data_IF_679223910863
#
_entry.id   IF_679223910863
#
_cell.length_a   1.000
_cell.length_b   1.000
_cell.length_c   1.000
_cell.angle_alpha   90.00
_cell.angle_beta   90.00
_cell.angle_gamma   90.00
#
_symmetry.space_group_name_H-M   'P 1'
#
loop_
_entity.id
_entity.type
_entity.pdbx_description
1 polymer ?
#
# COMPACT_ATOMS: atom_id res chain seq x y z
N UNK A 1 13.52 57.03 -6.12
CA UNK A 1 12.75 55.83 -6.96
C UNK A 1 13.56 55.33 -7.78
N UNK A 2 14.99 56.12 -8.14
CA UNK A 2 15.97 55.34 -9.12
C UNK A 2 15.11 55.15 -10.84
N UNK A 3 13.95 56.17 -11.10
CA UNK A 3 13.51 56.01 -12.32
C UNK A 3 13.72 57.30 -13.07
N UNK A 4 13.54 56.87 -14.84
CA UNK A 4 13.82 58.01 -15.58
C UNK A 4 15.28 59.11 -15.21
N UNK A 5 15.71 60.67 -14.94
CA UNK A 5 17.21 60.68 -15.23
C UNK A 5 18.04 59.86 -13.97
N UNK A 6 17.51 59.29 -12.84
CA UNK A 6 17.97 58.44 -12.02
C UNK A 6 17.72 57.11 -12.37
N UNK A 7 17.47 56.85 -13.41
CA UNK A 7 18.08 55.23 -13.47
C UNK A 7 19.80 55.23 -13.72
N UNK A 8 20.58 56.13 -14.44
CA UNK A 8 21.71 55.89 -14.29
C UNK A 8 22.46 55.77 -13.01
N UNK A 9 23.45 54.93 -12.75
CA UNK A 9 24.19 55.63 -11.39
C UNK A 9 24.88 56.32 -11.38
N UNK A 10 25.32 57.36 -12.00
CA UNK A 10 26.05 58.42 -12.03
C UNK A 10 25.68 59.55 -11.42
N UNK A 11 24.00 59.85 -12.08
CA UNK A 11 23.16 60.71 -11.73
C UNK A 11 22.56 59.92 -9.99
N UNK A 12 22.77 59.22 -9.65
CA UNK A 12 21.89 58.55 -8.66
C UNK A 12 23.51 58.60 -7.42
N UNK A 13 24.68 58.68 -8.17
CA UNK A 13 26.05 59.09 -6.95
C UNK A 13 26.28 60.43 -6.68
N UNK A 14 25.13 61.57 -7.71
CA UNK A 14 25.34 63.04 -7.34
C UNK A 14 23.80 63.34 -6.11
N UNK A 15 23.29 62.30 -5.36
CA UNK A 15 22.96 62.78 -4.21
C UNK A 15 23.41 63.13 -3.11
N UNK A 16 22.56 64.45 -2.19
CA UNK A 16 23.51 64.47 -1.19
C UNK A 16 23.07 63.37 -0.01
N UNK A 17 23.84 63.53 0.76
CA UNK A 17 23.75 62.31 2.13
C UNK A 17 22.28 62.26 2.46
N UNK A 18 21.57 63.50 3.02
CA UNK A 18 20.35 63.42 3.17
C UNK A 18 19.02 62.69 2.68
N UNK A 19 19.18 62.43 1.20
CA UNK A 19 18.59 61.91 0.26
C UNK A 19 18.66 60.12 0.52
N UNK A 20 19.89 59.91 0.99
CA UNK A 20 20.64 58.58 1.18
C UNK A 20 19.95 57.87 2.92
N UNK A 21 20.02 58.67 3.87
CA UNK A 21 19.42 58.94 4.85
C UNK A 21 17.95 58.32 5.29
N UNK A 22 17.25 59.61 4.12
CA UNK A 22 15.70 59.33 4.01
C UNK A 22 15.30 58.29 3.34
N UNK A 23 16.02 57.96 2.22
CA UNK A 23 16.05 56.68 1.25
C UNK A 23 16.18 55.26 2.35
N UNK A 24 17.22 55.57 2.84
CA UNK A 24 17.60 54.20 3.90
C UNK A 24 16.09 53.98 4.80
N UNK A 25 15.89 54.84 5.61
CA UNK A 25 14.29 54.80 7.22
C UNK A 25 13.30 54.51 5.61
N UNK A 26 12.88 54.90 4.60
CA UNK A 26 11.92 54.45 3.75
C UNK A 26 12.14 53.07 3.37
N UNK A 27 13.02 52.90 3.18
CA UNK A 27 13.52 50.93 2.81
C UNK A 27 12.89 50.18 3.65
N UNK A 28 13.96 50.58 5.14
CA UNK A 28 13.81 50.00 5.87
C UNK A 28 11.77 49.71 6.50
N UNK A 29 11.50 50.70 6.25
CA UNK A 29 9.99 50.67 7.11
C UNK A 29 9.33 50.07 5.99
N UNK A 30 9.54 50.11 4.80
CA UNK A 30 9.19 49.03 3.38
C UNK A 30 9.53 47.85 3.92
N UNK A 31 10.84 47.32 4.22
CA UNK A 31 10.87 46.23 4.07
C UNK A 31 10.39 45.63 5.78
N UNK A 32 10.19 46.36 6.47
CA UNK A 32 9.00 45.73 7.48
C UNK A 32 7.56 46.13 6.86
N UNK A 33 6.87 46.66 5.98
CA UNK A 33 5.75 46.14 5.55
C UNK A 33 6.09 44.45 4.52
N UNK A 34 6.92 44.41 3.95
CA UNK A 34 6.78 43.45 3.15
C UNK A 34 6.62 42.15 3.90
N UNK A 35 5.00 41.21 4.24
CA UNK A 35 4.65 40.32 4.77
C UNK A 35 5.54 39.14 3.90
N UNK A 36 6.62 38.70 4.33
CA UNK A 36 7.31 37.03 3.82
C UNK A 36 6.27 36.30 3.97
N UNK A 37 5.24 36.24 2.86
CA UNK A 37 4.85 35.15 2.63
C UNK A 37 5.35 33.59 3.00
N UNK A 38 4.76 33.62 4.46
CA UNK A 38 5.16 32.35 5.45
C UNK A 38 5.60 30.82 4.34
N UNK A 39 6.51 30.62 3.86
CA UNK A 39 7.46 29.37 3.04
C UNK A 39 6.66 28.36 3.24
N UNK A 40 6.09 27.20 2.88
CA UNK A 40 5.31 26.79 3.66
C UNK A 40 6.41 25.23 4.43
N UNK A 41 6.46 25.01 5.48
CA UNK A 41 7.40 24.34 5.96
C UNK A 41 8.17 23.39 5.50
N UNK A 42 8.67 22.57 5.02
CA UNK A 42 9.56 21.59 5.10
C UNK A 42 8.61 20.28 4.88
N UNK A 43 8.28 19.82 6.40
CA UNK A 43 7.84 19.16 6.70
C UNK A 43 6.33 18.49 6.08
N UNK A 44 5.77 19.51 5.57
CA UNK A 44 4.30 19.54 4.65
C UNK A 44 4.81 18.79 3.25
N UNK A 45 5.70 19.35 3.15
CA UNK A 45 6.13 19.00 1.40
C UNK A 45 6.38 17.54 1.35
N UNK A 46 7.21 16.95 2.53
CA UNK A 46 7.58 15.71 2.55
C UNK A 46 6.02 14.52 2.43
N UNK A 47 6.45 13.83 1.05
CA UNK A 47 5.39 12.43 0.96
C UNK A 47 6.19 11.35 0.88
N UNK A 48 5.22 10.39 1.52
CA UNK A 48 5.75 8.90 1.42
C UNK A 48 6.13 8.25 -0.15
N UNK A 49 7.01 7.81 -0.43
CA UNK A 49 7.02 6.82 -1.56
C UNK A 49 6.56 6.09 -1.63
N UNK A 50 5.95 5.21 -2.93
CA UNK A 50 6.03 3.95 -3.20
C UNK A 50 6.21 2.50 -2.32
N UNK A 51 7.76 2.78 -2.26
CA UNK A 51 8.22 1.33 -1.95
C UNK A 51 9.15 2.05 -0.26
N UNK A 52 8.51 3.59 0.02
CA UNK A 52 9.52 4.04 1.22
C UNK A 52 8.66 3.21 2.18
N UNK A 53 9.63 2.53 3.38
CA UNK A 53 8.75 1.87 4.68
C UNK A 53 8.57 3.47 5.59
N UNK A 54 7.63 2.65 6.52
CA UNK A 54 6.96 3.66 7.35
C UNK A 54 7.74 4.06 8.11
N UNK A 55 8.60 3.42 8.92
CA UNK A 55 9.51 4.45 9.73
C UNK A 55 10.53 5.20 9.03
N UNK A 56 10.63 5.06 7.27
CA UNK A 56 11.55 5.98 6.59
C UNK A 56 10.86 7.38 6.64
N UNK A 57 9.82 7.18 6.43
CA UNK A 57 8.92 8.63 6.27
C UNK A 57 8.67 9.22 7.92
N UNK A 58 8.60 8.28 8.65
CA UNK A 58 8.59 8.81 10.25
C UNK A 58 10.11 9.90 10.60
N UNK A 59 10.70 8.91 10.38
CA UNK A 59 12.52 9.62 10.18
C UNK A 59 12.40 10.94 9.33
N UNK A 60 12.12 10.73 7.87
CA UNK A 60 12.20 12.06 7.38
C UNK A 60 11.27 13.61 7.85
N UNK A 61 10.42 12.98 8.74
CA UNK A 61 9.33 14.05 9.03
C UNK A 61 9.73 14.53 10.18
N UNK A 62 10.28 13.88 10.98
CA UNK A 62 10.50 14.26 12.15
C UNK A 62 11.69 15.29 12.53
N UNK A 63 12.83 14.62 11.72
CA UNK A 63 14.00 15.42 11.45
C UNK A 63 13.85 16.54 10.93
N UNK A 64 12.65 16.94 9.51
CA UNK A 64 12.11 18.24 9.18
C UNK A 64 11.60 19.12 10.01
N UNK A 65 10.89 18.75 11.31
CA UNK A 65 10.10 18.81 12.09
C UNK A 65 11.28 20.13 12.95
N UNK A 66 12.59 19.11 13.37
CA UNK A 66 13.51 19.51 14.33
C UNK A 66 14.04 20.34 14.01
N UNK A 67 14.29 20.82 12.52
CA UNK A 67 14.77 21.97 11.62
C UNK A 67 14.17 23.02 11.64
N UNK A 68 13.51 23.20 11.62
CA UNK A 68 12.00 23.87 11.64
C UNK A 68 11.51 24.92 12.73
N UNK A 69 12.75 26.31 12.72
CA UNK A 69 12.49 27.35 14.43
C UNK A 69 11.25 27.38 15.06
N UNK A 70 10.30 27.47 14.21
CA UNK A 70 9.32 28.03 14.40
C UNK A 70 8.42 26.88 15.61
N UNK A 71 8.64 25.65 15.64
CA UNK A 71 7.93 24.91 16.11
C UNK A 71 8.19 24.21 17.97
N UNK A 72 7.44 24.57 18.10
CA UNK A 72 7.50 24.40 19.42
C UNK A 72 7.70 23.22 19.82
N UNK A 73 8.88 22.42 21.19
CA UNK A 73 8.80 20.94 21.12
C UNK A 73 7.62 20.35 21.67
N UNK A 74 6.91 21.01 22.92
CA UNK A 74 5.53 20.19 22.83
C UNK A 74 4.41 20.13 22.16
N UNK A 75 4.77 21.07 20.86
CA UNK A 75 3.53 20.93 19.40
C UNK A 75 4.13 19.44 18.46
N UNK A 76 5.82 19.27 18.79
CA UNK A 76 6.23 18.07 17.54
C UNK A 76 6.01 17.10 17.35
N UNK A 77 5.91 16.35 18.40
CA UNK A 77 4.59 15.13 18.63
C UNK A 77 3.48 14.81 17.84
N UNK A 78 2.58 16.17 18.21
CA UNK A 78 1.44 15.82 17.59
C UNK A 78 1.03 16.44 16.06
N UNK A 79 2.47 16.97 15.57
CA UNK A 79 2.44 17.76 14.39
C UNK A 79 3.06 16.63 13.54
N UNK A 80 3.73 15.57 13.85
CA UNK A 80 4.63 14.44 13.43
C UNK A 80 3.68 13.83 13.10
N UNK A 81 2.27 13.06 14.32
CA UNK A 81 1.49 12.27 13.46
C UNK A 81 0.39 12.96 13.18
N UNK A 82 0.20 14.37 12.49
CA UNK A 82 -0.93 14.81 11.97
C UNK A 82 0.21 14.66 10.42
N UNK A 83 0.96 14.96 10.11
CA UNK A 83 2.17 15.07 8.81
C UNK A 83 1.92 13.43 8.30
N UNK A 84 2.08 12.37 9.68
CA UNK A 84 1.92 10.90 8.58
C UNK A 84 0.71 10.91 8.02
N UNK A 85 -0.51 10.89 9.16
CA UNK A 85 -1.65 10.84 8.55
C UNK A 85 -1.96 11.57 7.04
N UNK A 86 -1.44 12.26 6.93
CA UNK A 86 -1.95 13.42 6.35
C UNK A 86 -0.69 12.58 4.31
N UNK A 87 0.80 12.97 4.96
CA UNK A 87 1.37 12.47 4.37
C UNK A 87 1.94 11.02 3.09
N UNK A 88 1.42 9.99 4.01
CA UNK A 88 1.69 8.98 3.97
C UNK A 88 0.95 8.21 2.89
N UNK A 89 1.62 7.32 1.91
CA UNK A 89 0.55 6.81 0.78
C UNK A 89 -0.80 6.00 0.96
N UNK A 90 -1.21 5.76 -0.16
CA UNK A 90 -2.90 5.14 -0.33
C UNK A 90 -2.31 3.57 1.09
N UNK A 91 -1.73 2.86 0.23
CA UNK A 91 -1.33 1.51 1.45
C UNK A 91 -1.04 1.40 2.75
N UNK A 92 -0.45 2.38 2.93
CA UNK A 92 0.07 2.93 4.79
C UNK A 92 -1.46 3.68 5.06
N UNK A 93 -2.04 4.66 4.34
CA UNK A 93 -3.31 5.03 5.14
C UNK A 93 -4.39 4.31 5.30
N UNK A 94 -4.49 3.14 4.10
CA UNK A 94 -5.58 2.16 4.77
C UNK A 94 -5.55 1.17 6.28
N UNK A 95 -4.32 0.66 5.96
CA UNK A 95 -4.07 0.11 7.13
C UNK A 95 -3.76 0.40 8.64
N UNK A 96 -3.53 1.82 8.63
CA UNK A 96 -3.30 3.01 10.18
C UNK A 96 -4.84 3.15 9.91
N UNK A 97 -5.92 3.08 8.81
CA UNK A 97 -7.42 3.61 9.31
C UNK A 97 -7.92 2.14 10.31
N UNK A 98 -7.35 1.00 10.28
CA UNK A 98 -7.27 0.00 11.16
C UNK A 98 -6.89 0.18 12.76
N UNK A 99 -6.25 1.35 13.21
CA UNK A 99 -6.22 1.65 14.06
C UNK A 99 -6.92 2.47 14.72
N UNK A 100 -6.88 3.00 16.19
CA UNK A 100 -7.69 3.86 16.83
C UNK A 100 -7.27 5.24 16.73
N UNK A 101 -8.12 6.03 16.54
CA UNK A 101 -7.67 7.09 15.98
C UNK A 101 -6.78 8.09 17.15
N UNK A 102 -6.33 7.67 18.51
CA UNK A 102 -5.64 8.30 19.25
C UNK A 102 -4.34 7.12 19.14
N UNK A 103 -4.09 6.73 18.24
CA UNK A 103 -3.15 5.02 17.93
C UNK A 103 -1.62 5.81 18.21
N UNK A 104 -0.82 5.63 19.14
CA UNK A 104 0.85 6.17 19.13
C UNK A 104 1.38 5.80 17.97
N UNK A 105 2.89 7.09 17.71
CA UNK A 105 3.13 6.79 16.36
C UNK A 105 4.03 4.99 16.63
N UNK A 106 4.49 4.63 17.58
CA UNK A 106 4.97 3.48 18.09
C UNK A 106 4.46 2.64 18.06
N UNK A 107 2.89 2.36 18.11
CA UNK A 107 1.79 1.33 17.68
C UNK A 107 1.62 1.35 16.20
N UNK A 108 1.52 2.51 15.34
CA UNK A 108 1.68 2.63 14.13
C UNK A 108 3.02 2.37 13.50
N UNK A 109 3.71 2.28 14.19
CA UNK A 109 5.04 1.63 13.50
C UNK A 109 5.04 0.07 13.73
N UNK A 110 4.90 -0.40 14.87
CA UNK A 110 4.39 -2.17 15.65
C UNK A 110 3.38 -2.45 14.16
N UNK A 111 2.53 -1.90 14.04
CA UNK A 111 1.52 -2.21 12.85
C UNK A 111 1.97 -2.54 11.57
N UNK A 112 2.79 -1.58 11.02
CA UNK A 112 3.07 -1.48 9.90
C UNK A 112 4.19 -2.49 9.80
N UNK A 113 5.65 -2.86 10.54
CA UNK A 113 6.42 -3.82 10.42
C UNK A 113 6.01 -5.00 10.10
N UNK A 114 3.94 -5.57 10.47
CA UNK A 114 3.41 -6.60 9.82
C UNK A 114 3.42 -6.77 8.33
N UNK A 115 3.58 -5.87 7.94
CA UNK A 115 3.31 -5.01 5.91
C UNK A 115 4.64 -4.86 5.63
N UNK A 116 5.36 -5.71 4.80
CA UNK A 116 6.21 -5.48 3.88
C UNK A 116 6.11 -4.63 3.07
N UNK A 117 7.39 -4.43 2.90
CA UNK A 117 7.24 -2.88 1.67
C UNK A 117 8.56 -3.10 0.51
N UNK A 118 8.36 -2.59 -0.50
CA UNK A 118 9.40 -2.82 -2.02
C UNK A 118 9.26 -4.56 -2.13
N UNK A 119 10.07 -5.39 -2.66
CA UNK A 119 10.18 -6.41 -3.04
C UNK A 119 9.71 -7.45 -2.24
N UNK A 120 10.02 -7.63 -1.01
CA UNK A 120 9.45 -8.22 -0.36
C UNK A 120 7.85 -8.59 -0.25
N UNK A 121 7.26 -7.24 -0.67
CA UNK A 121 5.46 -6.96 -0.80
C UNK A 121 5.54 -7.87 -2.10
N UNK A 122 5.85 -8.02 -3.23
CA UNK A 122 5.69 -8.82 -4.11
C UNK A 122 5.92 -9.94 -3.74
N UNK A 123 6.50 -10.77 -3.11
CA UNK A 123 6.77 -12.23 -2.68
C UNK A 123 5.79 -12.64 -1.77
N UNK A 124 5.16 -11.64 -0.56
CA UNK A 124 3.92 -11.87 0.00
C UNK A 124 2.62 -11.96 -0.96
N UNK A 125 2.92 -11.22 -1.79
CA UNK A 125 1.34 -11.19 -3.16
C UNK A 125 1.55 -12.28 -3.89
N UNK A 126 2.21 -12.78 -4.46
CA UNK A 126 2.77 -14.11 -5.20
C UNK A 126 2.43 -15.29 -4.22
N UNK A 127 2.61 -15.64 -2.70
CA UNK A 127 2.54 -16.33 -1.95
C UNK A 127 0.71 -16.60 -1.88
N UNK A 128 -0.05 -15.11 -1.89
CA UNK A 128 -1.37 -15.06 -1.68
C UNK A 128 -2.29 -15.81 -2.71
N UNK A 129 -1.72 -15.44 -4.08
CA UNK A 129 -1.86 -15.83 -5.08
C UNK A 129 -1.62 -17.43 -4.91
N UNK A 130 -0.24 -18.02 -4.95
CA UNK A 130 -0.19 -19.51 -4.69
C UNK A 130 -0.96 -19.92 -3.83
N UNK A 131 -1.39 -19.53 -2.62
CA UNK A 131 -2.21 -20.22 -1.20
C UNK A 131 -3.72 -20.32 -2.06
N UNK A 132 -3.98 -19.38 -2.58
CA UNK A 132 -6.10 -19.33 -3.44
C UNK A 132 -5.59 -20.13 -4.07
N UNK A 133 -4.79 -20.27 -5.27
CA UNK A 133 -4.78 -21.48 -6.08
C UNK A 133 -4.94 -22.85 -5.92
N UNK A 134 -4.09 -23.24 -4.37
CA UNK A 134 -4.04 -24.16 -3.80
C UNK A 134 -5.34 -24.93 -3.34
N UNK A 135 -6.22 -23.70 -2.45
CA UNK A 135 -7.31 -23.77 -2.09
C UNK A 135 -8.67 -23.99 -2.98
N UNK A 136 -8.52 -23.56 -4.31
CA UNK A 136 -9.61 -23.51 -5.54
C UNK A 136 -9.41 -25.33 -6.11
N UNK A 137 -8.02 -25.60 -6.19
CA UNK A 137 -7.75 -27.01 -6.02
C UNK A 137 -7.99 -27.76 -5.25
N UNK A 138 -8.16 -27.59 -3.86
CA UNK A 138 -8.69 -28.40 -3.09
C UNK A 138 -10.14 -28.57 -3.13
N UNK A 139 -10.78 -27.59 -3.64
CA UNK A 139 -12.00 -27.69 -3.47
C UNK A 139 -12.34 -28.72 -4.66
N UNK A 140 -12.07 -28.10 -5.94
CA UNK A 140 -12.05 -29.16 -7.45
C UNK A 140 -11.96 -30.25 -7.12
N UNK A 141 -10.93 -31.07 -6.68
CA UNK A 141 -10.69 -32.23 -6.03
C UNK A 141 -11.78 -33.24 -5.07
N UNK A 142 -12.61 -32.10 -3.99
CA UNK A 142 -13.24 -32.28 -3.24
C UNK A 142 -14.54 -32.95 -3.97
N UNK A 143 -14.88 -31.84 -5.16
CA UNK A 143 -16.64 -31.66 -6.01
C UNK A 143 -16.01 -32.63 -6.27
N UNK A 144 -14.53 -33.40 -7.63
CA UNK A 144 -14.73 -34.83 -8.15
C UNK A 144 -14.48 -35.61 -7.75
N UNK A 145 -13.93 -35.96 -6.34
CA UNK A 145 -14.11 -36.85 -5.48
C UNK A 145 -15.83 -37.65 -5.05
N UNK A 146 -16.55 -36.12 -4.51
CA UNK A 146 -17.80 -36.33 -4.04
C UNK A 146 -18.70 -36.86 -5.47
N UNK A 147 -18.21 -36.39 -6.89
CA UNK A 147 -18.88 -36.70 -8.35
C UNK A 147 -18.56 -37.99 -8.52
N UNK A 148 -17.15 -38.58 -8.29
CA UNK A 148 -16.96 -39.90 -8.64
C UNK A 148 -17.59 -40.65 -7.84
N UNK A 149 -17.69 -40.43 -6.18
CA UNK A 149 -17.66 -41.33 -5.50
C UNK A 149 -19.60 -41.38 -5.40
N UNK A 150 -20.10 -40.70 -6.09
CA UNK A 150 -21.73 -40.62 -6.51
C UNK A 150 -22.09 -41.26 -7.58
N UNK A 151 -21.16 -41.09 -8.97
CA UNK A 151 -21.05 -41.90 -9.42
C UNK A 151 -21.09 -43.28 -9.53
N UNK A 152 -19.66 -43.88 -8.81
CA UNK A 152 -19.71 -45.32 -8.33
C UNK A 152 -21.13 -45.67 -7.55
N UNK A 153 -21.69 -44.89 -6.87
CA UNK A 153 -22.80 -45.45 -5.64
C UNK A 153 -24.16 -45.93 -6.56
N UNK A 154 -23.98 -44.46 -7.59
CA UNK A 154 -25.10 -44.93 -8.72
C UNK A 154 -24.85 -46.49 -9.79
N UNK A 155 -23.63 -46.74 -10.25
CA UNK A 155 -23.27 -48.03 -10.72
C UNK A 155 -23.39 -49.15 -9.69
N UNK A 156 -23.51 -48.96 -8.49
CA UNK A 156 -23.71 -49.92 -7.08
C UNK A 156 -24.66 -51.14 -7.67
N UNK A 157 -25.55 -50.86 -7.79
CA UNK A 157 -26.41 -52.07 -8.21
C UNK A 157 -26.55 -52.92 -9.53
N UNK A 158 -25.91 -52.30 -10.40
CA UNK A 158 -25.40 -53.10 -11.73
C UNK A 158 -24.49 -53.69 -10.97
N UNK A 159 -23.21 -53.40 -10.48
CA UNK A 159 -22.44 -54.11 -9.70
C UNK A 159 -22.77 -55.83 -9.12
N UNK A 160 -23.86 -55.22 -8.34
CA UNK A 160 -24.85 -56.28 -7.61
C UNK A 160 -24.89 -57.38 -8.22
N UNK A 161 -25.82 -56.66 -9.40
CA UNK A 161 -26.07 -57.69 -10.41
C UNK A 161 -25.44 -58.92 -10.71
N UNK A 162 -24.28 -58.27 -11.48
CA UNK A 162 -23.01 -59.06 -11.89
C UNK A 162 -22.94 -60.19 -11.30
N UNK A 163 -22.80 -59.95 -9.88
CA UNK A 163 -21.95 -60.75 -8.96
C UNK A 163 -23.20 -61.93 -8.64
N UNK A 164 -24.06 -61.38 -8.38
CA UNK A 164 -25.11 -62.00 -7.82
C UNK A 164 -25.39 -63.24 -9.26
N UNK A 165 -24.85 -63.97 -10.72
CA UNK A 165 -24.97 -64.54 -11.45
C UNK A 165 -23.71 -65.44 -11.65
N UNK A 166 -22.91 -65.46 -10.74
CA UNK A 166 -22.21 -66.70 -10.68
C UNK A 166 -22.50 -67.55 -9.19
N UNK A 167 -23.71 -68.04 -9.25
CA UNK A 167 -23.85 -69.35 -8.53
C UNK A 167 -23.43 -70.40 -10.15
N UNK A 168 -23.55 -71.64 -9.26
CA UNK A 168 -22.77 -72.50 -10.50
C UNK A 168 -24.16 -72.73 -11.59
N UNK A 169 -24.31 -71.96 -12.78
CA UNK A 169 -25.19 -72.20 -13.74
C UNK A 169 -25.20 -74.07 -14.03
N UNK A 170 -25.89 -74.88 -14.02
CA UNK A 170 -25.89 -76.38 -14.55
C UNK A 170 -25.83 -76.17 -16.21
N UNK A 171 -24.32 -76.47 -16.44
CA UNK A 171 -23.85 -76.76 -17.98
C UNK A 171 -24.73 -77.05 -18.65
N UNK A 172 -25.44 -75.95 -19.40
CA UNK A 172 -25.91 -75.93 -20.96
C UNK A 172 -25.30 -75.86 -22.01
N UNK A 173 -25.14 -77.63 -22.27
CA UNK A 173 -24.33 -77.81 -23.57
C UNK A 173 -24.83 -76.82 -24.92
N UNK A 174 -24.17 -76.20 -25.04
CA UNK A 174 -24.39 -75.06 -26.42
C UNK A 174 -23.85 -76.11 -27.41
N UNK A 175 -24.76 -76.36 -27.84
CA UNK A 175 -24.75 -77.30 -29.54
C UNK A 175 -24.59 -76.42 -31.24
N UNK A 176 -23.52 -76.54 -31.04
CA UNK A 176 -23.04 -75.62 -32.46
C UNK A 176 -24.22 -76.29 -33.68
N UNK A 177 -25.12 -75.33 -33.88
CA UNK A 177 -26.10 -75.63 -35.00
C UNK A 177 -25.36 -76.26 -36.55
N UNK A 178 -23.81 -76.10 -36.10
CA UNK A 178 -23.16 -76.68 -37.66
C UNK A 178 -22.48 -77.96 -37.68
N UNK A 179 -22.70 -78.52 -36.63
CA UNK A 179 -21.62 -80.26 -36.28
C UNK A 179 -22.40 -81.04 -35.55
N UNK A 180 -23.60 -81.63 -36.11
CA UNK A 180 -23.63 -82.94 -35.54
C UNK A 180 -23.01 -84.06 -35.55
N UNK A 181 -22.40 -84.27 -34.44
CA UNK A 181 -22.51 -86.07 -33.99
C UNK A 181 -21.65 -86.06 -32.33
N UNK A 182 -21.84 -86.96 -31.75
CA UNK A 182 -21.82 -87.49 -30.45
C UNK A 182 -20.64 -86.82 -29.34
#
# INVERSE_FOLDING_TARGET
>A
MGTRPFSNSDHQALRGPDKLRETMQLTLEALGRVKITARMPIYMNIKQSREESFAQIVDKVSAAIDQTPDVQEWMKGALLRQCLLQNCNLATRTILASLPGNASIEEMLEQMSRFPVGPQAMLVEAVKESVEAVKQLGEALRGGQEQQTQALAALAPLRAASTAKTGPAPARKITCSRCDHP
#
